data_IF_561513941363
#
_entry.id   IF_561513941363
#
_cell.length_a   1.000
_cell.length_b   1.000
_cell.length_c   1.000
_cell.angle_alpha   90.00
_cell.angle_beta   90.00
_cell.angle_gamma   90.00
#
_symmetry.space_group_name_H-M   'P 1'
#
loop_
_entity.id
_entity.type
_entity.pdbx_description
1 polymer ?
#
# COMPACT_ATOMS: atom_id res chain seq x y z
N UNK A 1 -15.72 6.53 7.51
CA UNK A 1 -15.06 6.05 6.15
C UNK A 1 -13.41 6.01 5.96
N UNK A 2 -12.53 5.02 6.20
CA UNK A 2 -11.34 4.77 6.08
C UNK A 2 -10.66 4.78 4.63
N UNK A 3 -9.69 5.93 4.18
CA UNK A 3 -9.51 5.38 3.20
C UNK A 3 -8.04 4.68 3.10
N UNK A 4 -7.81 4.06 1.70
CA UNK A 4 -7.18 2.52 2.36
C UNK A 4 -6.20 3.01 0.61
N UNK A 5 -4.48 3.15 1.15
CA UNK A 5 -3.69 3.24 0.25
C UNK A 5 -3.14 1.90 0.12
N UNK A 6 -3.23 1.17 -1.31
CA UNK A 6 -2.67 -0.14 -1.23
C UNK A 6 -1.09 0.09 -1.60
N UNK A 7 -0.77 -1.20 -1.00
CA UNK A 7 1.03 -1.39 -2.12
C UNK A 7 0.62 -2.77 -2.81
N UNK A 8 1.35 -2.86 -4.00
CA UNK A 8 1.65 -3.41 -5.32
C UNK A 8 1.10 -5.18 -4.32
N UNK A 9 1.82 -5.91 -3.23
CA UNK A 9 1.69 -6.87 -2.75
C UNK A 9 0.62 -7.11 -1.82
N UNK A 10 -0.37 -6.07 -1.04
CA UNK A 10 -1.87 -6.15 -1.01
C UNK A 10 -2.64 -6.21 -2.05
N UNK A 11 -2.78 -5.77 -3.25
CA UNK A 11 -3.46 -5.85 -4.81
C UNK A 11 -3.03 -7.45 -4.81
N UNK A 12 -1.61 -7.82 -5.40
CA UNK A 12 -1.48 -8.99 -5.86
C UNK A 12 -1.87 -10.02 -4.32
N UNK A 13 -1.62 -9.82 -3.45
CA UNK A 13 -2.62 -10.79 -2.14
C UNK A 13 -3.95 -11.26 -2.68
N UNK A 14 -4.63 -9.95 -3.17
CA UNK A 14 -6.52 -10.48 -3.41
C UNK A 14 -6.51 -11.16 -4.60
N UNK A 15 -5.60 -10.50 -5.45
CA UNK A 15 -5.90 -11.09 -7.31
C UNK A 15 -5.58 -12.17 -7.46
N UNK A 16 -4.37 -12.84 -7.42
CA UNK A 16 -3.48 -13.53 -7.52
C UNK A 16 -3.04 -15.04 -6.34
N UNK A 17 -2.94 -14.44 -5.17
CA UNK A 17 -2.05 -15.39 -4.20
C UNK A 17 -2.93 -15.77 -3.44
N UNK A 18 -2.75 -16.48 -2.37
CA UNK A 18 -3.27 -17.46 -2.03
C UNK A 18 -5.05 -17.34 -0.91
N UNK A 19 -4.83 -16.23 -0.88
CA UNK A 19 -6.44 -15.77 -0.54
C UNK A 19 -7.93 -15.22 -1.86
N UNK A 20 -7.46 -15.72 -2.72
CA UNK A 20 -8.14 -15.61 -3.59
C UNK A 20 -9.83 -15.63 -3.94
N UNK A 21 -11.03 -15.09 -4.27
CA UNK A 21 -12.04 -15.21 -4.04
C UNK A 21 -12.84 -16.67 -3.63
N UNK A 22 -12.55 -17.43 -4.76
CA UNK A 22 -12.84 -18.71 -4.32
C UNK A 22 -12.52 -19.59 -3.55
N UNK A 23 -11.33 -18.99 -2.34
CA UNK A 23 -10.85 -19.60 -1.14
C UNK A 23 -11.99 -19.45 -0.22
N UNK A 24 -12.13 -17.86 0.01
CA UNK A 24 -12.45 -17.19 1.09
C UNK A 24 -13.80 -16.33 0.79
N UNK A 25 -14.72 -16.93 -0.08
CA UNK A 25 -15.77 -16.05 -0.61
C UNK A 25 -16.44 -15.25 0.09
N UNK A 26 -16.93 -16.10 1.24
CA UNK A 26 -17.83 -14.99 2.69
C UNK A 26 -16.70 -14.04 3.09
N UNK A 27 -15.26 -14.47 3.20
CA UNK A 27 -14.57 -12.56 3.84
C UNK A 27 -14.51 -11.62 3.15
N UNK A 28 -14.30 -12.09 1.45
CA UNK A 28 -14.18 -11.13 0.28
C UNK A 28 -15.47 -10.81 -0.10
N UNK A 29 -16.74 -11.24 0.00
CA UNK A 29 -17.90 -10.72 -0.14
C UNK A 29 -18.41 -9.94 1.37
N UNK A 30 -18.25 -10.13 2.57
CA UNK A 30 -17.89 -9.01 3.16
C UNK A 30 -17.31 -7.62 2.83
N UNK A 31 -16.24 -7.75 2.53
CA UNK A 31 -15.24 -6.53 2.23
C UNK A 31 -15.78 -5.70 0.88
N UNK A 32 -16.18 -6.78 0.34
CA UNK A 32 -17.21 -5.62 -1.17
C UNK A 32 -18.43 -5.15 -0.35
N UNK A 33 -19.10 -5.36 0.27
CA UNK A 33 -19.97 -5.21 0.96
C UNK A 33 -19.94 -3.94 2.00
N UNK A 34 -18.61 -4.00 2.96
CA UNK A 34 -18.06 -2.84 3.27
C UNK A 34 -17.92 -1.52 2.16
N UNK A 35 -17.21 -1.65 0.69
CA UNK A 35 -16.92 -0.90 -0.22
C UNK A 35 -18.36 -0.48 -0.32
N UNK A 36 -19.17 -1.19 -0.63
CA UNK A 36 -20.80 -1.21 -0.98
C UNK A 36 -21.57 0.10 0.09
N UNK A 37 -21.31 -0.01 1.12
CA UNK A 37 -22.04 0.63 2.13
C UNK A 37 -20.67 1.97 2.86
N UNK A 38 -19.67 2.18 1.71
CA UNK A 38 -18.98 3.80 2.23
C UNK A 38 -18.12 3.52 3.39
N UNK A 39 -18.00 2.12 4.07
CA UNK A 39 -17.04 2.14 5.01
C UNK A 39 -15.41 2.34 4.71
N UNK A 40 -15.00 1.75 3.74
CA UNK A 40 -13.84 1.63 3.36
C UNK A 40 -13.62 1.99 1.66
N UNK A 41 -12.65 3.18 1.57
CA UNK A 41 -12.27 3.52 -0.09
C UNK A 41 -10.98 2.80 -0.40
N UNK A 42 -10.56 1.80 -2.01
CA UNK A 42 -9.09 1.79 -2.03
C UNK A 42 -8.93 2.52 -2.88
N UNK A 43 -7.57 2.69 -2.90
CA UNK A 43 -6.70 3.60 -3.58
C UNK A 43 -5.44 2.61 -3.91
N UNK A 44 -4.76 3.02 -5.60
CA UNK A 44 -3.66 2.67 -5.90
C UNK A 44 -3.05 3.93 -6.80
N UNK A 45 -1.57 3.89 -5.90
CA UNK A 45 -1.04 5.50 -6.63
C UNK A 45 -0.37 5.01 -7.82
N UNK A 46 -0.26 5.82 -9.33
CA UNK A 46 0.05 5.71 -10.29
C UNK A 46 1.39 4.65 -10.28
N UNK A 47 2.14 4.95 -9.48
CA UNK A 47 3.44 3.99 -9.28
C UNK A 47 3.20 2.42 -9.11
N UNK A 48 2.13 2.27 -7.95
CA UNK A 48 1.61 1.24 -7.89
C UNK A 48 0.76 0.15 -8.96
N UNK A 49 0.03 1.00 -9.50
CA UNK A 49 -0.23 0.78 -10.79
C UNK A 49 0.53 -0.26 -11.85
N UNK A 50 1.35 0.69 -12.03
CA UNK A 50 2.76 0.31 -13.12
C UNK A 50 3.31 -0.60 -12.57
N UNK A 51 3.30 -1.21 -11.56
CA UNK A 51 4.17 -1.99 -10.22
C UNK A 51 3.47 -3.65 -10.85
N UNK A 52 2.18 -3.52 -10.61
CA UNK A 52 0.97 -4.67 -10.27
C UNK A 52 0.98 -4.68 -11.89
N UNK A 53 1.03 -3.86 -13.10
CA UNK A 53 0.43 -4.54 -14.79
C UNK A 53 1.93 -4.60 -15.08
N UNK A 54 3.12 -4.52 -14.71
CA UNK A 54 4.36 -4.99 -14.95
C UNK A 54 4.63 -6.33 -14.39
N UNK A 55 4.22 -6.87 -12.99
CA UNK A 55 4.38 -7.80 -12.78
C UNK A 55 3.45 -8.80 -13.21
N UNK A 56 2.08 -8.15 -13.31
CA UNK A 56 1.14 -9.37 -14.49
C UNK A 56 1.72 -9.56 -15.83
N UNK A 57 1.97 -8.54 -16.26
CA UNK A 57 2.95 -9.11 -17.97
C UNK A 57 4.01 -9.86 -17.99
N UNK A 58 4.81 -9.55 -16.96
CA UNK A 58 6.19 -10.68 -16.54
C UNK A 58 5.85 -11.90 -16.33
N UNK A 59 4.93 -12.27 -15.36
CA UNK A 59 4.27 -13.06 -14.73
C UNK A 59 3.35 -14.13 -15.71
N UNK A 60 2.65 -13.16 -17.15
CA UNK A 60 1.95 -13.94 -17.53
C UNK A 60 0.37 -14.46 -17.17
N UNK A 61 0.36 -13.40 -16.10
CA UNK A 61 -0.97 -13.49 -15.50
C UNK A 61 -2.41 -12.73 -15.99
N UNK A 62 -3.40 -13.92 -16.02
CA UNK A 62 -4.78 -12.97 -16.81
C UNK A 62 -5.29 -11.49 -16.11
N UNK A 63 -4.91 -10.79 -16.66
CA UNK A 63 -5.20 -9.18 -16.30
C UNK A 63 -6.27 -9.03 -16.33
N UNK A 64 -7.82 -9.61 -16.25
CA UNK A 64 -9.26 -9.54 -16.56
C UNK A 64 -9.07 -9.96 -14.96
N UNK A 65 -8.49 -10.16 -14.47
CA UNK A 65 -8.64 -10.39 -12.38
C UNK A 65 -8.22 -9.07 -11.80
N UNK A 66 -7.20 -8.68 -12.43
CA UNK A 66 -7.47 -7.20 -11.80
C UNK A 66 -8.27 -5.93 -12.34
N UNK A 67 -8.95 -6.05 -13.35
CA UNK A 67 -9.88 -5.68 -13.62
C UNK A 67 -11.11 -5.58 -13.25
N UNK A 68 -11.30 -7.01 -13.08
CA UNK A 68 -12.73 -7.31 -12.16
C UNK A 68 -12.27 -6.69 -10.38
N UNK A 69 -11.45 -6.86 -9.88
CA UNK A 69 -10.87 -6.24 -8.69
C UNK A 69 -11.18 -4.85 -8.63
N UNK A 70 -10.59 -3.81 -9.81
CA UNK A 70 -10.65 -2.61 -9.78
C UNK A 70 -12.27 -1.73 -9.57
N UNK A 71 -13.21 -2.85 -10.93
CA UNK A 71 -14.67 -2.75 -10.76
C UNK A 71 -15.18 -3.06 -9.64
N UNK A 72 -14.54 -4.31 -9.33
CA UNK A 72 -16.18 -4.84 -8.02
C UNK A 72 -15.70 -3.92 -6.61
N UNK A 73 -14.75 -3.72 -6.58
CA UNK A 73 -14.10 -3.15 -4.89
C UNK A 73 -13.58 -1.40 -5.51
N UNK A 74 -14.19 -0.81 -6.83
CA UNK A 74 -14.29 0.32 -6.70
C UNK A 74 -13.14 1.19 -6.30
N UNK A 75 -12.35 0.72 -7.12
CA UNK A 75 -10.64 1.38 -6.40
C UNK A 75 -10.40 2.48 -7.31
N UNK A 76 -9.79 3.35 -6.84
CA UNK A 76 -9.95 5.08 -6.90
C UNK A 76 -7.80 4.98 -7.79
N UNK A 77 -8.15 6.31 -8.24
CA UNK A 77 -6.60 6.01 -9.14
C UNK A 77 -6.30 7.83 -9.02
N UNK A 78 -5.43 8.29 -8.07
CA UNK A 78 -5.57 9.65 -7.36
C UNK A 78 -4.20 10.33 -8.54
N UNK A 79 -4.32 11.09 -8.94
CA UNK A 79 -3.27 12.06 -9.59
C UNK A 79 -2.37 12.63 -8.42
N UNK A 80 -1.00 12.49 -9.57
CA UNK A 80 0.24 12.36 -8.63
C UNK A 80 0.42 13.75 -8.23
N UNK A 81 -0.36 14.79 -8.73
CA UNK A 81 -0.33 16.40 -8.07
C UNK A 81 -0.95 16.02 -6.82
N UNK A 82 -1.95 15.71 -6.19
CA UNK A 82 -2.68 15.42 -5.52
C UNK A 82 -1.53 15.02 -3.89
N UNK A 83 -0.43 14.70 -4.04
CA UNK A 83 0.05 13.93 -3.17
C UNK A 83 1.78 14.51 -3.77
N UNK A 84 2.19 15.43 -4.67
CA UNK A 84 3.44 15.50 -4.78
C UNK A 84 4.00 16.40 -3.83
N UNK A 85 3.49 17.00 -2.79
CA UNK A 85 3.92 18.03 -1.74
C UNK A 85 4.69 17.11 -0.44
N UNK A 86 3.62 15.93 -0.31
CA UNK A 86 3.72 14.99 0.84
C UNK A 86 5.15 14.04 0.39
N UNK A 87 5.21 13.60 -0.99
CA UNK A 87 6.18 13.04 -1.58
C UNK A 87 7.52 13.57 -1.31
N UNK A 88 8.00 14.88 -1.86
CA UNK A 88 9.06 15.70 -1.77
C UNK A 88 9.24 15.90 -0.21
N UNK A 89 8.23 16.26 0.85
CA UNK A 89 8.83 15.86 1.96
C UNK A 89 8.91 14.83 2.77
N UNK A 90 8.63 14.04 2.18
CA UNK A 90 9.18 12.64 2.78
C UNK A 90 10.03 12.40 2.40
N UNK A 91 10.82 12.69 0.79
CA UNK A 91 11.98 11.86 0.16
C UNK A 91 13.07 13.06 0.93
N UNK A 92 12.69 14.35 1.22
CA UNK A 92 13.96 15.35 2.26
C UNK A 92 13.93 14.67 3.65
N UNK A 93 13.06 14.75 4.14
CA UNK A 93 13.23 13.62 5.28
C UNK A 93 13.99 12.51 5.03
N UNK A 94 13.51 11.59 4.46
CA UNK A 94 14.31 10.23 4.08
C UNK A 94 16.21 10.16 4.05
N UNK A 95 16.31 11.25 3.09
CA UNK A 95 17.63 11.88 2.36
C UNK A 95 18.29 12.21 3.80
N UNK A 96 17.86 12.88 4.93
CA UNK A 96 18.34 13.13 6.21
C UNK A 96 18.91 12.59 6.76
N UNK A 97 18.41 10.53 6.97
CA UNK A 97 18.62 9.51 7.55
C UNK A 97 20.14 8.50 6.97
N UNK A 98 20.46 8.28 7.46
CA UNK A 98 22.29 7.74 7.09
C UNK A 98 21.17 6.13 6.54
N UNK A 99 20.68 5.49 6.65
CA UNK A 99 20.30 4.40 6.35
C UNK A 99 19.30 4.77 4.94
N UNK A 100 18.67 5.83 4.54
CA UNK A 100 18.12 6.21 3.42
C UNK A 100 18.72 7.06 1.98
N UNK A 101 19.77 7.83 2.72
CA UNK A 101 21.01 8.54 2.09
C UNK A 101 21.09 8.42 0.81
N UNK A 102 21.47 7.09 0.61
CA UNK A 102 22.15 6.23 0.09
C UNK A 102 21.22 4.22 -0.84
N UNK A 103 19.80 4.76 -0.46
CA UNK A 103 19.30 3.94 -0.90
C UNK A 103 18.49 3.89 -2.15
N UNK A 104 18.74 3.21 -3.15
CA UNK A 104 18.29 2.82 -4.51
C UNK A 104 16.71 3.15 -4.83
N UNK A 105 16.11 2.83 -3.79
CA UNK A 105 14.81 2.77 -3.87
C UNK A 105 14.05 4.24 -3.46
N UNK A 106 15.08 5.11 -2.28
CA UNK A 106 14.80 6.42 -2.09
C UNK A 106 15.20 7.91 -2.77
N UNK A 107 16.20 6.96 -3.66
CA UNK A 107 16.85 8.25 -4.29
C UNK A 107 16.18 8.74 -5.55
N UNK A 108 15.97 7.13 -6.21
CA UNK A 108 15.03 7.00 -7.64
C UNK A 108 13.45 7.79 -7.08
N UNK A 109 13.38 8.50 -8.37
CA UNK A 109 11.64 9.17 -8.58
C UNK A 109 10.84 8.03 -8.90
N UNK A 110 9.57 8.09 -8.31
CA UNK A 110 8.39 7.21 -8.46
C UNK A 110 8.48 5.81 -7.67
N UNK A 111 9.12 6.34 -6.25
CA UNK A 111 9.07 5.38 -5.47
C UNK A 111 8.33 4.93 -4.78
N UNK A 112 7.62 3.86 -4.95
CA UNK A 112 5.75 3.25 -4.59
C UNK A 112 5.88 3.10 -3.57
N UNK A 113 6.97 3.02 -2.75
CA UNK A 113 6.56 2.82 -0.97
C UNK A 113 6.40 4.47 -0.47
N UNK A 114 7.39 5.05 -1.25
CA UNK A 114 6.92 6.81 -0.36
C UNK A 114 5.74 7.11 -1.00
N UNK A 115 5.36 6.78 -2.04
CA UNK A 115 4.41 7.60 -3.02
C UNK A 115 2.88 7.23 -2.40
N UNK A 116 2.63 5.73 -1.75
CA UNK A 116 1.69 4.77 -0.83
C UNK A 116 1.88 5.68 0.11
N UNK A 117 2.48 5.99 0.78
CA UNK A 117 2.52 6.64 2.21
C UNK A 117 2.15 7.92 2.58
N UNK A 118 3.09 9.12 1.24
CA UNK A 118 2.95 10.46 1.16
C UNK A 118 1.25 10.23 0.64
N UNK A 119 0.94 9.26 -0.40
CA UNK A 119 -0.97 9.79 -1.04
C UNK A 119 -1.86 9.76 0.89
N UNK A 120 -1.51 8.62 1.60
CA UNK A 120 -2.08 7.85 2.74
C UNK A 120 -1.95 8.96 3.49
N UNK A 121 -0.80 9.75 3.64
CA UNK A 121 -0.63 11.34 4.57
C UNK A 121 -1.39 12.35 4.19
N UNK A 122 -1.94 12.71 2.84
CA UNK A 122 -2.26 13.43 2.28
C UNK A 122 -4.12 13.75 2.52
N UNK A 123 -4.12 12.53 2.39
CA UNK A 123 -5.57 12.10 3.23
C UNK A 123 -5.85 12.15 4.60
N UNK A 124 -4.95 12.31 5.39
CA UNK A 124 -4.94 12.86 7.11
C UNK A 124 -5.34 11.49 7.79
N UNK A 125 -6.58 11.52 8.74
CA UNK A 125 -6.08 10.95 9.97
C UNK A 125 -6.94 9.83 9.96
N UNK A 126 -7.81 9.20 8.83
CA UNK A 126 -8.88 8.15 8.20
C UNK A 126 -8.35 7.53 7.75
N UNK A 127 -6.92 7.61 6.66
CA UNK A 127 -6.10 7.27 6.13
C UNK A 127 -5.37 5.96 6.40
N UNK A 128 -5.34 4.68 6.03
CA UNK A 128 -4.23 3.82 6.40
C UNK A 128 -3.53 3.25 5.19
N UNK A 129 -2.44 2.88 5.44
CA UNK A 129 -1.52 2.10 4.06
C UNK A 129 -2.17 0.77 4.65
N UNK A 130 -2.41 -0.35 3.38
CA UNK A 130 -2.66 -1.34 3.57
C UNK A 130 -1.01 -2.56 2.92
N UNK A 131 -0.64 -2.81 3.48
CA UNK A 131 0.77 -3.73 3.04
C UNK A 131 0.84 -5.27 3.12
N UNK A 132 0.86 -6.06 2.87
CA UNK A 132 1.60 -7.30 3.60
C UNK A 132 2.82 -7.61 3.69
N UNK A 133 3.89 -6.30 3.95
CA UNK A 133 4.94 -6.13 4.35
C UNK A 133 4.90 -6.19 6.16
N UNK A 134 6.33 -6.96 6.56
CA UNK A 134 6.45 -7.07 8.12
C UNK A 134 7.15 -6.13 8.51
N UNK A 135 7.14 -5.09 9.65
CA UNK A 135 7.66 -4.00 9.93
C UNK A 135 8.93 -4.88 10.28
N UNK A 136 10.20 -4.20 9.74
CA UNK A 136 12.09 -4.77 10.16
C UNK A 136 11.70 -4.31 11.62
N UNK A 137 12.00 -4.69 12.43
CA UNK A 137 12.33 -4.77 14.19
C UNK A 137 14.01 -4.16 14.29
N UNK A 138 14.52 -4.46 12.83
CA UNK A 138 16.36 -4.07 13.15
C UNK A 138 16.82 -2.91 12.63
N UNK A 139 15.78 -2.12 12.12
CA UNK A 139 15.93 -1.07 11.17
C UNK A 139 16.62 0.08 12.14
N UNK A 140 17.80 0.66 11.78
CA UNK A 140 18.27 2.30 12.36
C UNK A 140 18.35 3.06 11.60
N UNK A 141 17.53 4.17 11.65
CA UNK A 141 17.28 5.51 10.40
C UNK A 141 19.29 5.68 10.88
N UNK A 142 20.43 5.84 11.28
CA UNK A 142 21.41 6.55 12.07
C UNK A 142 22.63 5.38 11.21
N UNK A 143 22.34 3.74 10.83
CA UNK A 143 23.17 3.04 10.59
C UNK A 143 22.80 2.79 8.84
N UNK A 144 24.31 3.18 8.06
CA UNK A 144 24.08 3.37 6.73
C UNK A 144 23.87 1.43 6.16
N UNK A 145 24.40 0.67 6.89
CA UNK A 145 23.92 -0.61 6.55
C UNK A 145 22.51 -1.32 6.49
N UNK A 146 21.61 -0.29 7.10
CA UNK A 146 20.51 -0.87 7.33
C UNK A 146 19.21 0.21 6.06
N UNK A 147 20.24 -0.21 5.16
CA UNK A 147 19.29 0.47 3.84
C UNK A 147 18.06 -0.56 3.28
N UNK A 148 18.22 -1.61 2.95
CA UNK A 148 17.57 -2.89 2.55
C UNK A 148 16.54 -3.39 3.97
N UNK A 149 16.63 -2.79 5.19
CA UNK A 149 15.70 -2.89 6.34
C UNK A 149 14.57 -1.86 6.11
N UNK A 150 14.56 -0.90 5.28
CA UNK A 150 13.73 0.60 5.20
C UNK A 150 12.42 -0.61 4.07
N UNK A 151 11.03 -0.81 5.11
CA UNK A 151 10.03 -1.06 4.73
C UNK A 151 8.56 -0.57 4.95
N UNK A 152 7.73 -0.96 3.96
CA UNK A 152 6.44 0.05 4.17
C UNK A 152 5.85 0.49 5.50
N UNK A 153 5.86 -0.62 6.42
CA UNK A 153 5.35 -0.16 7.84
C UNK A 153 6.61 0.08 8.83
N UNK A 154 7.92 0.58 8.51
CA UNK A 154 8.75 1.71 8.54
C UNK A 154 8.53 3.36 8.09
N UNK A 155 8.21 3.23 6.94
CA UNK A 155 7.66 4.21 6.78
C UNK A 155 6.38 4.83 7.02
N UNK A 156 5.57 4.48 7.43
CA UNK A 156 4.41 4.59 8.28
C UNK A 156 4.45 4.83 9.63
N UNK A 157 5.38 4.29 10.28
CA UNK A 157 5.52 4.65 11.50
C UNK A 157 6.29 5.96 11.45
N UNK A 158 7.58 6.38 10.78
CA UNK A 158 8.00 7.55 10.41
C UNK A 158 6.93 8.61 10.60
N UNK A 159 6.18 8.58 9.63
CA UNK A 159 5.35 9.75 9.06
C UNK A 159 3.92 9.53 9.70
N UNK A 160 3.70 8.91 10.85
CA UNK A 160 2.73 8.23 11.46
C UNK A 160 1.53 8.54 11.08
N UNK A 161 1.51 7.85 9.73
CA UNK A 161 0.83 6.79 8.70
C UNK A 161 0.34 5.69 9.43
N UNK A 162 -0.86 5.71 9.61
CA UNK A 162 -1.42 4.16 10.18
C UNK A 162 -1.34 2.72 9.28
N UNK A 163 -1.08 1.76 9.41
CA UNK A 163 -0.51 0.64 8.60
C UNK A 163 -1.22 -0.46 9.02
N UNK A 164 -2.12 -1.10 8.20
CA UNK A 164 -2.57 -2.62 8.58
C UNK A 164 -1.81 -3.47 7.53
N UNK A 165 -2.18 -4.72 7.82
CA UNK A 165 -2.62 -5.88 6.78
C UNK A 165 -3.67 -6.44 6.54
N UNK A 166 -3.71 -7.32 6.08
CA UNK A 166 -5.69 -7.71 5.58
C UNK A 166 -6.23 -7.89 6.75
N UNK A 167 -5.91 -9.18 7.57
CA UNK A 167 -5.61 -9.31 8.40
C UNK A 167 -6.17 -8.61 10.27
N UNK A 168 -5.56 -7.23 9.62
CA UNK A 168 -6.09 -5.80 11.17
C UNK A 168 -7.10 -5.57 10.12
N UNK A 169 -7.19 -5.16 8.96
CA UNK A 169 -8.32 -4.70 8.46
C UNK A 169 -9.99 -5.21 8.25
N UNK A 170 -9.70 -6.65 8.36
CA UNK A 170 -10.78 -7.36 8.54
C UNK A 170 -11.42 -7.37 10.41
N UNK A 171 -10.42 -7.74 10.89
CA UNK A 171 -10.63 -7.23 12.60
C UNK A 171 -11.23 -6.17 12.60
N UNK A 172 -11.09 -5.00 12.61
CA UNK A 172 -11.45 -3.51 12.28
C UNK A 172 -12.70 -3.53 11.94
N UNK A 173 -12.64 -3.99 10.52
CA UNK A 173 -14.58 -4.25 9.76
C UNK A 173 -15.88 -5.34 10.90
N UNK A 174 -15.25 -5.55 11.75
CA UNK A 174 -15.99 -6.89 12.15
C UNK A 174 -15.70 -8.01 11.83
N UNK A 175 -15.20 -8.61 11.24
CA UNK A 175 -15.42 -10.24 10.59
C UNK A 175 -14.01 -10.44 11.52
N UNK A 176 -14.77 -11.43 12.28
CA UNK A 176 -13.59 -11.99 13.20
C UNK A 176 -13.95 -13.66 12.57
N UNK A 177 -12.40 -13.91 12.34
CA UNK A 177 -12.52 -15.62 11.66
C UNK A 177 -11.88 -16.21 13.25
#
# INVERSE_FOLDING_TARGET
MKMISLDANAVLDLCYRFYGTQVFEGLWGNLQACVAANQIRFFITPSIHEEVTSYITLHDLDASIFDKFITEYKVHFPDTDEFGSSTLELKETLLGFRAASRSPHVIRDNYGDSDIVSFAKSLGNNAIVLTSETRSKILNWQNPEHQRHIKVPNLCELFQVECMNWFNLFNYLGHRY
#
